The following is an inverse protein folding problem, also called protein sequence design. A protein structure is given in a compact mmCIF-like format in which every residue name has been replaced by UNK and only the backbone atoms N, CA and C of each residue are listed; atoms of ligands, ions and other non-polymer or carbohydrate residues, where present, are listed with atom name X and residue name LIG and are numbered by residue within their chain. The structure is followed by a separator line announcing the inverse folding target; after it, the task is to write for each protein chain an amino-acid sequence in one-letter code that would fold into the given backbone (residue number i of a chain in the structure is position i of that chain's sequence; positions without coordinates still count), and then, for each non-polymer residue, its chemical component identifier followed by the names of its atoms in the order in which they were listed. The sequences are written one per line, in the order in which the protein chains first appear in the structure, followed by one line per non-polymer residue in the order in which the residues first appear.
data_IF_075058758265
#
_entry.id   IF_075058758265
#
_cell.length_a   1.000
_cell.length_b   1.000
_cell.length_c   1.000
_cell.angle_alpha   90.00
_cell.angle_beta   90.00
_cell.angle_gamma   90.00
#
_symmetry.space_group_name_H-M   'P 1'
#
loop_
_entity.id
_entity.type
_entity.pdbx_description
1 polymer ?
#
# COMPACT_ATOMS: atom_id res chain seq x y z
N UNK A 1 -4.93 31.68 -36.37
CA UNK A 1 -4.96 31.01 -36.95
C UNK A 1 -5.84 29.95 -35.91
N UNK A 2 -7.18 29.98 -36.66
CA UNK A 2 -8.56 29.56 -35.64
C UNK A 2 -8.63 28.10 -35.79
N UNK A 3 -8.17 27.41 -34.39
CA UNK A 3 -8.51 26.12 -34.16
C UNK A 3 -9.60 25.80 -34.50
N UNK A 4 -9.72 24.64 -35.38
CA UNK A 4 -11.41 23.83 -35.88
C UNK A 4 -11.51 22.98 -35.23
N UNK A 5 -12.58 22.92 -34.05
CA UNK A 5 -12.85 21.75 -33.40
C UNK A 5 -13.13 20.67 -33.77
N UNK A 6 -12.94 19.21 -33.43
CA UNK A 6 -13.42 18.36 -34.22
C UNK A 6 -14.84 17.98 -34.51
N UNK A 7 -15.43 18.05 -35.85
CA UNK A 7 -16.69 17.84 -36.05
C UNK A 7 -16.91 15.62 -35.79
N UNK A 8 -18.22 15.65 -35.20
CA UNK A 8 -18.53 14.67 -35.03
C UNK A 8 -19.05 14.32 -36.46
N UNK A 9 -19.22 13.51 -37.76
CA UNK A 9 -20.42 13.43 -38.41
C UNK A 9 -21.55 12.96 -38.13
N UNK A 10 -22.76 13.29 -38.37
CA UNK A 10 -23.91 12.76 -38.01
C UNK A 10 -24.49 11.39 -38.69
N UNK A 11 -23.61 10.71 -39.98
CA UNK A 11 -23.72 9.39 -39.95
C UNK A 11 -22.97 7.91 -39.91
N UNK A 12 -22.43 8.74 -38.50
CA UNK A 12 -21.17 7.56 -37.41
C UNK A 12 -22.55 6.96 -36.94
N UNK A 13 -22.14 5.06 -36.55
CA UNK A 13 -22.98 4.37 -36.24
C UNK A 13 -23.18 4.61 -34.66
N UNK A 14 -22.96 5.83 -33.49
CA UNK A 14 -23.27 5.78 -32.49
C UNK A 14 -24.73 6.08 -32.05
N UNK A 15 -24.75 5.69 -30.91
CA UNK A 15 -26.10 6.22 -30.19
C UNK A 15 -26.04 7.65 -29.28
N UNK A 16 -26.90 8.29 -29.45
CA UNK A 16 -27.23 9.40 -28.66
C UNK A 16 -26.55 9.65 -27.46
N UNK A 17 -26.06 8.89 -26.62
CA UNK A 17 -25.64 9.34 -25.57
C UNK A 17 -24.30 9.17 -25.87
N UNK A 18 -23.69 7.93 -26.62
CA UNK A 18 -22.21 7.67 -26.98
C UNK A 18 -21.84 9.26 -27.78
N UNK A 19 -22.62 9.94 -28.49
CA UNK A 19 -22.19 11.14 -29.21
C UNK A 19 -22.10 12.15 -28.51
N UNK A 20 -22.97 12.07 -27.18
CA UNK A 20 -22.87 13.35 -26.01
C UNK A 20 -21.69 13.34 -25.26
N UNK A 21 -20.98 11.77 -25.49
CA UNK A 21 -19.97 11.74 -24.24
C UNK A 21 -18.61 12.02 -25.35
N UNK A 22 -18.84 11.71 -26.37
CA UNK A 22 -17.64 11.77 -27.21
C UNK A 22 -17.72 13.38 -27.28
N UNK A 23 -18.73 14.34 -27.56
CA UNK A 23 -18.44 15.60 -27.72
C UNK A 23 -18.16 16.35 -26.41
N UNK A 24 -18.31 15.89 -25.08
CA UNK A 24 -18.06 16.26 -23.74
C UNK A 24 -16.68 16.28 -23.92
N UNK A 25 -16.12 14.75 -24.26
CA UNK A 25 -14.47 14.43 -24.66
C UNK A 25 -13.60 15.52 -25.05
N UNK A 26 -13.93 15.80 -26.23
CA UNK A 26 -13.45 16.63 -27.10
C UNK A 26 -13.64 17.87 -26.77
N UNK A 27 -14.55 18.60 -26.36
CA UNK A 27 -14.57 20.11 -25.69
C UNK A 27 -13.73 19.91 -24.31
N UNK A 28 -13.47 18.51 -23.92
CA UNK A 28 -12.20 19.21 -22.64
C UNK A 28 -10.98 18.97 -23.28
N UNK A 29 -10.84 18.75 -24.24
CA UNK A 29 -9.27 18.44 -24.93
C UNK A 29 -9.04 19.91 -25.79
N UNK A 30 -10.13 20.87 -25.58
CA UNK A 30 -9.74 22.13 -26.73
C UNK A 30 -9.65 23.20 -25.28
N UNK A 31 -9.87 22.67 -23.34
CA UNK A 31 -9.85 23.46 -22.85
C UNK A 31 -8.39 23.93 -22.14
N UNK A 32 -7.28 22.48 -22.68
CA UNK A 32 -6.13 22.16 -22.08
C UNK A 32 -4.75 23.14 -22.51
N UNK A 33 -5.25 23.98 -23.83
CA UNK A 33 -4.40 24.34 -24.34
C UNK A 33 -4.39 26.32 -24.00
N UNK A 34 -4.60 26.39 -23.00
CA UNK A 34 -4.26 28.14 -22.96
C UNK A 34 -3.71 28.27 -21.86
N UNK A 35 -2.75 27.88 -21.45
CA UNK A 35 -1.78 28.85 -20.38
C UNK A 35 -1.30 30.27 -21.11
N UNK A 36 -1.46 31.65 -21.02
CA UNK A 36 -0.88 32.55 -21.22
C UNK A 36 0.87 32.60 -20.62
N UNK A 37 1.44 32.61 -21.43
CA UNK A 37 3.38 32.79 -21.51
C UNK A 37 3.42 34.48 -21.05
N UNK A 38 3.10 34.86 -19.88
CA UNK A 38 4.16 36.04 -19.73
C UNK A 38 3.73 36.96 -18.33
N UNK A 39 4.13 36.36 -17.67
CA UNK A 39 4.83 37.59 -16.71
C UNK A 39 6.01 37.33 -15.74
N UNK A 40 7.36 37.92 -15.94
CA UNK A 40 8.18 37.33 -15.10
C UNK A 40 8.06 38.27 -13.99
N UNK A 41 8.18 37.84 -12.49
CA UNK A 41 8.53 38.58 -11.29
C UNK A 41 9.55 38.02 -10.26
N UNK A 42 10.00 38.50 -9.90
CA UNK A 42 11.55 37.90 -9.40
C UNK A 42 11.65 36.81 -7.86
N UNK A 43 12.88 36.25 -8.08
CA UNK A 43 13.13 35.26 -7.59
C UNK A 43 12.79 35.67 -5.98
N UNK A 44 12.06 35.58 -5.20
CA UNK A 44 11.72 34.94 -3.62
C UNK A 44 12.96 33.52 -3.13
N UNK A 45 14.27 33.43 -2.96
CA UNK A 45 14.73 32.50 -2.30
C UNK A 45 14.50 32.46 -0.70
N UNK A 46 13.78 31.30 -0.13
CA UNK A 46 13.74 30.89 0.90
C UNK A 46 12.40 30.43 1.81
N UNK A 47 11.51 29.76 1.36
CA UNK A 47 10.64 29.09 2.65
C UNK A 47 10.55 27.77 2.33
N UNK A 48 11.16 26.54 3.26
CA UNK A 48 10.96 25.24 3.21
C UNK A 48 9.48 24.77 3.06
N UNK A 49 9.14 23.82 2.25
CA UNK A 49 7.77 23.81 2.26
C UNK A 49 7.17 23.12 3.70
N UNK A 50 6.28 24.20 4.28
CA UNK A 50 5.83 23.39 5.34
C UNK A 50 5.01 22.43 4.74
N UNK A 51 4.38 21.56 5.79
CA UNK A 51 3.73 20.15 5.34
C UNK A 51 2.54 20.73 5.98
N UNK A 52 1.44 21.10 6.00
CA UNK A 52 0.32 21.57 6.25
C UNK A 52 -0.65 22.47 4.93
N UNK A 53 -0.57 21.62 3.93
CA UNK A 53 -1.72 22.06 2.57
C UNK A 53 -2.48 21.33 2.64
N UNK A 54 -3.71 21.23 4.02
CA UNK A 54 -4.96 20.59 3.31
C UNK A 54 -5.35 20.34 1.78
N UNK A 55 -5.19 19.46 1.12
CA UNK A 55 -5.40 19.55 -0.41
C UNK A 55 -6.87 18.67 -0.14
N UNK A 56 -7.84 20.06 -0.48
CA UNK A 56 -9.07 19.39 -0.85
C UNK A 56 -9.33 18.47 -2.20
N UNK A 57 -8.44 16.89 -2.25
CA UNK A 57 -8.08 15.99 -3.76
C UNK A 57 -8.19 14.76 -3.07
N UNK A 58 -8.54 14.06 -4.28
CA UNK A 58 -8.33 12.74 -3.87
C UNK A 58 -6.80 12.13 -3.37
N UNK A 59 -7.59 11.26 -2.04
CA UNK A 59 -5.50 10.97 -1.44
C UNK A 59 -5.24 9.83 -2.03
N UNK A 60 -3.93 10.44 -2.67
CA UNK A 60 -3.08 9.27 -3.60
C UNK A 60 -2.78 8.22 -2.70
N UNK A 61 -2.95 6.81 -3.31
CA UNK A 61 -2.55 5.22 -2.87
C UNK A 61 -1.58 4.94 -3.63
N UNK A 62 -0.35 4.32 -3.74
CA UNK A 62 0.41 3.65 -4.74
C UNK A 62 0.26 1.69 -4.54
N UNK A 63 -0.24 1.40 -4.99
CA UNK A 63 -0.55 0.05 -5.52
C UNK A 63 0.75 -0.47 -6.15
N UNK A 64 1.67 -1.48 -5.71
CA UNK A 64 2.72 -2.25 -6.46
C UNK A 64 2.34 -3.73 -6.39
N UNK A 65 3.01 -4.88 -7.95
CA UNK A 65 2.22 -5.47 -8.14
C UNK A 65 3.50 -6.62 -8.36
N UNK A 66 3.82 -7.68 -7.90
CA UNK A 66 4.89 -8.38 -8.33
C UNK A 66 4.02 -10.06 -8.55
N UNK A 67 4.35 -10.41 -9.71
CA UNK A 67 3.59 -11.63 -10.22
C UNK A 67 4.54 -12.18 -11.51
N UNK A 68 4.71 -14.13 -11.28
CA UNK A 68 4.88 -14.11 -12.30
C UNK A 68 3.65 -15.13 -13.48
N UNK A 69 2.84 -14.99 -12.94
CA UNK A 69 1.35 -15.76 -13.58
C UNK A 69 0.01 -14.63 -13.54
N UNK A 70 0.28 -13.55 -13.61
CA UNK A 70 -0.88 -12.22 -13.42
C UNK A 70 -1.81 -12.52 -12.29
N UNK A 71 -2.11 -13.16 -11.25
CA UNK A 71 -2.75 -13.56 -9.77
C UNK A 71 -2.68 -12.23 -9.33
N UNK A 72 -1.04 -11.30 -9.28
CA UNK A 72 -1.17 -10.84 -8.25
C UNK A 72 -2.02 -9.19 -8.71
N UNK A 73 -1.38 -8.94 -10.31
CA UNK A 73 -2.01 -7.78 -10.89
C UNK A 73 -3.32 -8.05 -11.26
N UNK A 74 -4.12 -9.18 -11.07
CA UNK A 74 -5.79 -9.08 -10.77
C UNK A 74 -6.14 -8.63 -9.59
N UNK A 75 -5.59 -8.89 -8.54
CA UNK A 75 -5.89 -8.21 -7.22
C UNK A 75 -5.53 -6.38 -7.48
N UNK A 76 -4.08 -6.56 -7.98
CA UNK A 76 -4.10 -5.03 -7.79
C UNK A 76 -5.24 -3.87 -8.37
N UNK A 77 -5.77 -4.68 -9.62
CA UNK A 77 -6.44 -4.03 -10.36
C UNK A 77 -8.03 -4.23 -9.32
N UNK A 78 -7.96 -5.18 -8.89
CA UNK A 78 -9.56 -5.08 -8.33
C UNK A 78 -9.47 -4.21 -6.71
N UNK A 79 -7.91 -4.13 -6.30
CA UNK A 79 -7.69 -3.24 -5.27
C UNK A 79 -7.67 -1.52 -5.95
N UNK A 80 -7.41 -1.36 -7.62
CA UNK A 80 -7.56 -0.16 -7.72
C UNK A 80 -8.88 0.27 -7.61
N UNK A 81 -10.00 -0.70 -8.34
CA UNK A 81 -11.09 -0.23 -8.63
C UNK A 81 -12.23 0.30 -7.50
N UNK A 82 -11.71 -0.86 -6.12
CA UNK A 82 -11.93 -0.71 -4.96
C UNK A 82 -11.83 0.58 -4.12
N UNK A 83 -10.35 0.92 -4.07
CA UNK A 83 -9.61 2.12 -3.78
C UNK A 83 -10.33 3.55 -4.25
N UNK A 84 -10.39 3.80 -5.32
CA UNK A 84 -11.29 4.68 -6.00
C UNK A 84 -12.60 4.84 -5.79
N UNK A 85 -13.68 3.95 -5.04
CA UNK A 85 -14.46 3.59 -4.30
C UNK A 85 -14.47 4.56 -2.98
N UNK A 86 -13.30 4.20 -2.50
CA UNK A 86 -13.06 4.70 -0.64
C UNK A 86 -12.33 6.16 -0.84
N UNK A 87 -12.50 6.80 -2.47
CA UNK A 87 -11.98 8.09 -2.31
C UNK A 87 -10.49 8.93 -2.61
N UNK A 88 -9.63 7.35 -2.79
CA UNK A 88 -8.21 7.38 -3.25
C UNK A 88 -8.07 7.44 -4.83
N UNK A 89 -6.75 8.16 -4.68
CA UNK A 89 -6.31 7.94 -6.08
C UNK A 89 -5.38 7.31 -6.32
N UNK A 90 -5.44 5.75 -7.03
CA UNK A 90 -5.02 4.28 -6.73
C UNK A 90 -4.30 4.42 -7.89
N UNK A 91 -2.72 4.48 -7.82
CA UNK A 91 -1.93 4.12 -8.77
C UNK A 91 -1.59 3.19 -8.75
N UNK A 92 -1.49 1.86 -10.05
CA UNK A 92 -1.12 0.69 -9.79
C UNK A 92 0.22 0.65 -10.85
N UNK A 93 1.53 0.38 -10.22
CA UNK A 93 2.39 -0.40 -11.15
C UNK A 93 3.38 -1.15 -10.80
N UNK A 94 3.69 -2.04 -11.67
CA UNK A 94 4.43 -2.88 -11.65
C UNK A 94 5.89 -2.45 -10.98
N UNK A 95 6.21 -3.82 -10.04
CA UNK A 95 7.48 -3.30 -9.29
C UNK A 95 9.00 -3.28 -10.16
N UNK A 96 8.88 -3.88 -11.42
CA UNK A 96 9.70 -3.89 -11.70
C UNK A 96 9.84 -2.41 -12.60
N UNK A 97 8.82 -1.45 -12.65
CA UNK A 97 9.15 -0.40 -13.06
C UNK A 97 9.05 1.07 -11.88
N UNK A 98 9.47 0.47 -10.65
CA UNK A 98 9.53 1.01 -8.77
C UNK A 98 10.55 1.52 -8.72
N UNK A 99 11.20 2.93 -8.79
CA UNK A 99 12.47 3.08 -8.24
C UNK A 99 12.31 3.59 -6.54
N UNK A 100 13.09 3.35 -5.94
CA UNK A 100 13.63 3.73 -4.61
C UNK A 100 13.19 5.01 -4.14
N UNK A 101 13.77 6.09 -5.52
CA UNK A 101 13.35 7.31 -4.95
C UNK A 101 12.04 7.57 -5.39
N UNK A 102 11.38 7.06 -5.81
CA UNK A 102 9.80 7.09 -6.25
C UNK A 102 9.25 6.46 -4.76
N UNK A 103 9.55 5.42 -4.27
CA UNK A 103 8.66 4.57 -3.14
C UNK A 103 9.31 5.77 -2.11
N UNK A 104 9.95 6.20 -1.81
CA UNK A 104 10.56 7.23 -0.47
C UNK A 104 9.95 8.49 -0.33
N UNK A 105 8.88 8.67 -1.60
CA UNK A 105 8.10 9.71 -1.54
C UNK A 105 6.68 9.22 -1.49
N UNK A 106 6.29 8.15 -1.70
CA UNK A 106 5.22 7.64 -1.52
C UNK A 106 4.59 7.48 -0.01
N UNK A 107 3.29 8.58 0.53
CA UNK A 107 2.85 7.97 1.52
C UNK A 107 1.77 7.10 2.29
N UNK A 108 1.33 6.22 1.15
CA UNK A 108 0.62 5.45 1.61
C UNK A 108 1.03 3.67 0.16
N UNK A 109 1.20 2.89 0.36
CA UNK A 109 1.07 1.86 -0.09
C UNK A 109 1.12 0.29 0.00
N UNK A 110 0.24 -0.42 -0.88
CA UNK A 110 -0.15 -1.42 -0.71
C UNK A 110 0.56 -2.36 -1.51
N UNK A 111 1.20 -3.27 -1.20
CA UNK A 111 2.06 -3.98 -1.66
C UNK A 111 1.39 -5.35 -2.09
N UNK A 112 1.05 -6.28 -3.38
CA UNK A 112 0.81 -7.59 -3.30
C UNK A 112 1.43 -8.48 -4.66
N UNK A 113 2.23 -9.42 -4.04
CA UNK A 113 3.11 -10.27 -4.80
C UNK A 113 3.08 -11.72 -4.70
N UNK A 114 3.35 -12.15 -5.58
CA UNK A 114 3.30 -13.40 -5.50
C UNK A 114 4.46 -14.48 -5.05
N UNK A 115 5.11 -15.43 -4.43
CA UNK A 115 5.56 -16.03 -4.59
C UNK A 115 6.17 -17.08 -5.54
N UNK A 116 7.65 -17.30 -6.06
CA UNK A 116 7.57 -18.29 -7.58
C UNK A 116 8.54 -18.94 -6.90
N UNK A 117 8.25 -20.64 -7.53
CA UNK A 117 9.42 -21.66 -6.88
C UNK A 117 9.14 -22.07 -5.46
N UNK A 118 10.13 -22.25 -4.81
CA UNK A 118 10.68 -22.48 -3.72
C UNK A 118 10.51 -21.04 -2.40
N UNK A 119 9.96 -20.02 -3.17
CA UNK A 119 10.38 -19.09 -2.18
C UNK A 119 11.09 -17.68 -2.88
N UNK A 120 11.02 -17.89 -4.02
CA UNK A 120 12.12 -16.87 -4.98
C UNK A 120 11.48 -15.51 -5.06
N UNK A 121 11.52 -14.13 -5.37
CA UNK A 121 10.92 -13.05 -5.64
C UNK A 121 10.27 -13.86 -7.64
N UNK A 122 9.05 -13.30 -8.21
CA UNK A 122 8.51 -12.94 -9.22
C UNK A 122 9.98 -12.23 -9.93
N UNK A 123 9.99 -12.45 -11.52
CA UNK A 123 11.42 -11.85 -12.19
C UNK A 123 10.52 -10.51 -12.30
N UNK A 124 9.66 -10.12 -12.23
CA UNK A 124 9.55 -8.41 -12.25
C UNK A 124 9.79 -7.77 -10.87
N UNK A 125 9.31 -8.32 -10.15
CA UNK A 125 10.12 -7.96 -8.40
C UNK A 125 11.59 -8.30 -8.35
N UNK A 126 12.30 -8.89 -8.99
CA UNK A 126 13.75 -9.31 -8.09
C UNK A 126 14.52 -8.02 -8.11
N UNK A 127 14.55 -6.76 -9.36
CA UNK A 127 15.12 -5.76 -8.73
C UNK A 127 14.84 -4.91 -8.06
N UNK A 128 13.33 -4.83 -7.79
CA UNK A 128 12.82 -4.29 -6.75
C UNK A 128 13.41 -4.57 -5.04
N UNK A 129 13.42 -6.01 -5.28
CA UNK A 129 13.67 -6.40 -3.80
C UNK A 129 14.92 -6.18 -3.80
N UNK A 130 15.78 -6.52 -4.47
CA UNK A 130 17.70 -6.48 -4.52
C UNK A 130 17.75 -4.85 -4.14
N UNK A 131 17.28 -3.84 -4.84
CA UNK A 131 17.49 -2.29 -4.11
C UNK A 131 16.90 -1.94 -3.19
N UNK A 132 15.75 -2.69 -2.51
CA UNK A 132 14.95 -2.79 -1.32
C UNK A 132 15.65 -2.77 -0.07
N UNK A 133 16.27 -4.61 -0.49
CA UNK A 133 17.12 -5.21 0.58
C UNK A 133 18.49 -4.44 0.63
N UNK A 134 18.73 -3.79 0.15
CA UNK A 134 20.30 -3.15 -0.21
C UNK A 134 20.61 -2.22 1.09
N UNK A 135 21.61 -2.54 1.78
CA UNK A 135 22.02 -1.65 2.92
C UNK A 135 21.86 -0.08 3.02
N UNK A 136 21.96 0.52 1.76
CA UNK A 136 21.99 1.54 1.25
C UNK A 136 20.59 2.13 1.04
N UNK A 137 19.54 1.59 1.12
CA UNK A 137 18.06 1.33 0.81
C UNK A 137 17.66 2.78 1.90
N UNK A 138 16.84 3.44 1.18
CA UNK A 138 16.39 4.95 1.87
C UNK A 138 15.42 5.02 3.02
N UNK A 139 15.09 5.07 4.45
CA UNK A 139 14.58 5.03 4.83
C UNK A 139 13.17 5.87 4.19
N UNK A 140 11.64 4.88 5.18
CA UNK A 140 10.28 5.07 4.72
C UNK A 140 10.22 6.03 5.76
N UNK A 141 10.34 6.38 6.78
CA UNK A 141 9.91 7.14 7.67
C UNK A 141 8.51 7.83 7.08
N UNK A 142 7.37 7.33 7.64
CA UNK A 142 6.05 8.63 7.08
C UNK A 142 5.43 7.24 5.91
N UNK A 143 5.83 6.26 5.13
CA UNK A 143 5.00 5.49 4.84
C UNK A 143 4.13 4.59 5.37
N UNK A 144 2.67 4.73 5.27
CA UNK A 144 1.88 3.88 5.30
C UNK A 144 1.47 2.47 4.54
N UNK A 145 1.75 1.59 4.71
CA UNK A 145 2.04 0.28 3.90
C UNK A 145 0.79 -0.70 4.88
N UNK A 146 0.58 -1.86 3.73
CA UNK A 146 0.35 -3.07 3.65
C UNK A 146 0.56 -3.83 2.62
N UNK A 147 0.71 -5.79 2.81
CA UNK A 147 1.14 -6.44 2.14
C UNK A 147 0.22 -7.95 2.09
N UNK A 148 0.25 -7.79 1.05
CA UNK A 148 -0.83 -9.33 0.46
C UNK A 148 0.10 -10.02 -0.13
N UNK A 149 0.57 -11.22 0.06
CA UNK A 149 1.24 -12.30 -0.30
C UNK A 149 0.24 -13.66 -0.53
N UNK A 150 0.57 -14.09 -2.02
CA UNK A 150 0.26 -15.16 -2.46
C UNK A 150 0.95 -15.89 -3.00
N UNK A 151 0.73 -17.41 -2.57
CA UNK A 151 1.92 -18.40 -2.65
C UNK A 151 0.92 -19.63 -2.67
N UNK A 152 1.28 -20.84 -2.72
CA UNK A 152 0.58 -21.94 -2.32
C UNK A 152 1.32 -23.28 -1.27
N UNK A 153 1.08 -23.16 -0.51
CA UNK A 153 1.03 -23.78 0.90
C UNK A 153 1.71 -24.98 0.51
N UNK A 154 1.94 -26.01 -0.60
CA UNK A 154 2.25 -27.30 -0.82
C UNK A 154 3.81 -27.12 -0.49
N UNK A 155 4.40 -25.69 -1.13
CA UNK A 155 6.09 -25.49 -1.09
C UNK A 155 6.68 -25.04 0.15
N UNK A 156 7.62 -25.04 0.81
CA UNK A 156 8.26 -25.20 2.34
C UNK A 156 8.56 -23.30 2.08
N UNK A 157 9.00 -22.49 1.06
CA UNK A 157 8.81 -21.35 0.78
C UNK A 157 7.83 -20.52 0.71
N UNK A 158 6.48 -21.24 1.35
CA UNK A 158 4.48 -20.65 0.83
C UNK A 158 4.95 -18.78 1.47
N UNK A 159 4.80 -17.98 0.49
CA UNK A 159 4.70 -16.76 0.77
C UNK A 159 5.87 -15.76 1.10
N UNK A 160 6.80 -16.48 1.17
CA UNK A 160 8.16 -16.03 1.32
C UNK A 160 8.44 -14.52 0.69
N UNK A 161 8.28 -14.25 -0.56
CA UNK A 161 8.22 -13.08 -1.20
C UNK A 161 7.42 -11.78 -0.35
N UNK A 162 6.18 -11.87 -0.17
CA UNK A 162 5.63 -11.19 1.06
C UNK A 162 6.46 -11.32 2.31
N UNK A 163 6.70 -12.12 2.54
CA UNK A 163 7.67 -11.90 4.39
C UNK A 163 8.38 -11.50 4.27
N UNK A 164 9.69 -11.24 3.39
CA UNK A 164 11.15 -10.73 3.36
C UNK A 164 10.54 -9.21 3.01
N UNK A 165 9.82 -8.87 1.59
CA UNK A 165 8.72 -7.44 1.61
C UNK A 165 8.44 -6.37 2.79
N UNK A 166 7.80 -7.02 3.71
CA UNK A 166 6.81 -6.58 4.39
C UNK A 166 8.08 -6.48 6.04
N UNK A 167 8.68 -7.58 6.03
CA UNK A 167 9.95 -7.42 7.04
C UNK A 167 10.88 -6.43 6.91
N UNK A 168 11.21 -6.12 5.86
CA UNK A 168 11.82 -5.33 4.89
C UNK A 168 11.81 -3.52 5.33
N UNK A 169 10.78 -3.60 4.48
CA UNK A 169 9.66 -2.06 4.60
C UNK A 169 9.34 -1.76 6.24
N UNK A 170 9.15 -2.31 7.15
CA UNK A 170 9.09 -2.42 8.62
C UNK A 170 10.20 -2.01 9.36
N UNK A 171 11.53 -2.61 8.89
CA UNK A 171 13.42 -2.03 9.19
C UNK A 171 13.48 -1.02 8.45
N UNK A 172 13.00 -0.47 7.78
CA UNK A 172 13.34 0.92 7.00
C UNK A 172 12.23 1.68 7.21
N UNK A 173 11.33 1.69 8.55
CA UNK A 173 10.66 2.73 9.08
C UNK A 173 8.75 2.75 8.58
N UNK A 174 8.87 2.06 7.60
CA UNK A 174 7.54 2.36 7.60
C UNK A 174 6.59 1.75 8.52
N UNK A 175 5.51 2.01 8.49
CA UNK A 175 3.76 1.75 9.23
C UNK A 175 3.26 0.95 8.88
N UNK A 176 3.22 -0.38 9.22
CA UNK A 176 2.31 -1.30 9.02
C UNK A 176 1.16 -0.54 9.32
N UNK A 177 -0.09 -0.61 8.11
CA UNK A 177 -1.89 -0.30 8.68
C UNK A 177 -2.66 -1.51 8.87
N UNK A 178 -1.85 -2.74 8.34
CA UNK A 178 -3.00 -3.76 8.32
C UNK A 178 -1.81 -5.19 8.51
N UNK A 179 -2.09 -6.08 8.94
CA UNK A 179 -1.42 -6.96 8.97
C UNK A 179 -1.07 -7.73 7.84
N UNK A 180 -0.09 -8.43 7.03
CA UNK A 180 0.20 -8.98 6.43
C UNK A 180 -0.54 -10.22 6.09
N UNK A 181 -1.40 -10.58 4.80
CA UNK A 181 -1.99 -11.98 4.75
C UNK A 181 -1.39 -12.99 3.66
N UNK A 182 -1.25 -13.93 4.13
CA UNK A 182 -0.26 -14.90 3.28
C UNK A 182 -1.73 -15.62 2.50
N UNK A 183 -1.65 -15.85 1.55
CA UNK A 183 -3.30 -16.33 0.76
C UNK A 183 -2.31 -17.87 0.14
N UNK A 184 -3.14 -18.95 -0.05
CA UNK A 184 -2.92 -19.44 -1.01
C UNK A 184 -3.61 -19.69 -1.95
N UNK A 185 -3.45 -20.99 -2.79
CA UNK A 185 -4.16 -21.31 -3.90
C UNK A 185 -5.81 -20.72 -4.59
N UNK A 186 -6.67 -20.56 -3.47
CA UNK A 186 -7.72 -19.92 -3.29
C UNK A 186 -8.02 -18.37 -2.81
N UNK A 187 -7.08 -17.82 -3.53
CA UNK A 187 -6.64 -16.11 -2.66
C UNK A 187 -7.64 -15.32 -2.87
N UNK A 188 -9.06 -15.54 -3.68
CA UNK A 188 -9.85 -14.53 -4.06
C UNK A 188 -10.62 -14.01 -2.71
N UNK A 189 -11.23 -14.87 -1.71
CA UNK A 189 -11.89 -14.11 -0.52
C UNK A 189 -10.97 -13.78 0.49
N UNK A 190 -9.89 -14.23 0.08
CA UNK A 190 -8.59 -13.75 1.36
C UNK A 190 -8.21 -12.14 1.36
N UNK A 191 -8.22 -12.29 -0.13
CA UNK A 191 -7.61 -10.99 -0.97
C UNK A 191 -8.57 -10.04 -0.79
N UNK A 192 -9.75 -10.15 -0.85
CA UNK A 192 -11.03 -8.91 -0.82
C UNK A 192 -11.49 -8.56 0.58
N UNK A 193 -11.47 -9.56 1.48
CA UNK A 193 -11.40 -8.94 3.13
C UNK A 193 -10.11 -8.71 3.35
N UNK A 194 -8.95 -8.76 3.08
CA UNK A 194 -7.69 -8.06 3.42
C UNK A 194 -8.20 -6.54 2.94
N UNK A 195 -8.19 -6.44 1.30
CA UNK A 195 -8.53 -4.84 0.78
C UNK A 195 -9.56 -4.05 1.58
N UNK A 196 -10.94 -4.86 1.84
CA UNK A 196 -11.59 -3.63 2.48
C UNK A 196 -10.71 -3.64 3.61
N UNK A 197 -10.49 -4.35 5.00
CA UNK A 197 -9.26 -4.08 6.00
C UNK A 197 -8.38 -2.80 5.57
N UNK A 198 -7.92 -2.96 4.62
CA UNK A 198 -6.66 -2.04 4.23
C UNK A 198 -6.82 -0.63 4.24
N UNK A 199 -8.09 -0.47 3.36
CA UNK A 199 -8.47 0.69 2.78
C UNK A 199 -9.45 1.32 4.02
N UNK A 200 -10.16 1.04 5.02
CA UNK A 200 -10.63 0.97 6.06
C UNK A 200 -9.57 1.62 6.77
N UNK A 201 -8.06 0.92 7.11
CA UNK A 201 -7.06 1.06 7.90
C UNK A 201 -6.52 2.72 7.92
N UNK A 202 -6.24 2.56 5.85
CA UNK A 202 -5.78 3.90 5.22
C UNK A 202 -6.98 5.29 5.70
N UNK A 203 -8.24 5.04 5.62
CA UNK A 203 -9.10 6.03 5.68
C UNK A 203 -9.29 6.40 7.21
N UNK A 204 -8.95 5.81 7.79
CA UNK A 204 -9.08 6.04 9.46
C UNK A 204 -7.67 6.89 10.07
N UNK A 205 -6.47 6.86 9.17
CA UNK A 205 -5.50 7.47 9.16
C UNK A 205 -5.49 8.82 8.91
N UNK A 206 -6.26 8.61 7.65
CA UNK A 206 -6.48 10.49 7.30
C UNK A 206 -7.99 11.21 8.17
N UNK A 207 -8.80 10.18 8.46
CA UNK A 207 -9.66 11.40 9.55
C UNK A 207 -9.01 11.46 10.85
N UNK A 208 -8.14 10.74 11.19
CA UNK A 208 -7.69 10.34 12.34
C UNK A 208 -6.86 11.65 12.87
N UNK A 209 -5.98 12.25 11.86
CA UNK A 209 -4.77 13.55 11.78
C UNK A 209 -5.66 14.75 12.39
N UNK A 210 -7.32 14.63 11.89
CA UNK A 210 -7.82 16.07 12.57
C UNK A 210 -8.40 15.73 13.81
N UNK A 211 -7.90 14.89 14.95
CA UNK A 211 -8.79 14.74 16.32
C UNK A 211 -7.55 14.52 17.11
N UNK A 212 -6.02 15.15 16.78
CA UNK A 212 -5.00 15.11 17.79
C UNK A 212 -4.90 16.27 18.49
N UNK A 213 -5.99 16.73 19.12
CA UNK A 213 -5.76 17.88 19.98
C UNK A 213 -6.81 17.80 21.21
N UNK A 214 -5.89 17.85 22.82
CA UNK A 214 -6.45 18.00 23.88
C UNK A 214 -7.85 16.92 24.04
N UNK A 215 -6.62 15.97 25.10
CA UNK A 215 -7.73 15.53 26.43
C UNK A 215 -6.24 15.09 26.70
N UNK A 216 -5.74 15.91 27.15
CA UNK A 216 -4.90 15.54 28.68
C UNK A 216 -5.46 15.41 29.93
N UNK A 217 -6.18 14.52 30.50
CA UNK A 217 -6.39 14.18 31.56
C UNK A 217 -6.92 12.91 32.26
N UNK A 218 -6.08 12.10 33.18
CA UNK A 218 -6.62 11.07 33.96
C UNK A 218 -5.54 9.67 34.21
N UNK A 219 -4.65 9.96 34.05
CA UNK A 219 -3.42 8.78 34.54
C UNK A 219 -3.98 8.54 36.00
N UNK A 220 -5.11 7.28 35.92
CA UNK A 220 -4.94 6.54 37.29
C UNK A 220 -4.48 5.11 37.28
N UNK A 221 -3.47 5.17 37.54
CA UNK A 221 -2.35 4.09 38.12
C UNK A 221 -3.26 2.86 39.04
N UNK A 222 -3.06 1.71 37.71
CA UNK A 222 -3.65 0.60 38.48
C UNK A 222 -2.70 -0.32 38.51
N UNK A 223 -2.02 -0.28 39.91
CA UNK A 223 -1.37 -1.37 40.49
C UNK A 223 -1.74 -3.10 40.21
N UNK A 224 -0.83 -3.86 39.58
CA UNK A 224 -1.33 -5.17 39.06
C UNK A 224 -1.29 -6.02 40.73
N UNK A 225 -2.03 -6.83 40.94
CA UNK A 225 -1.68 -7.95 42.48
C UNK A 225 -0.92 -8.42 42.27
N UNK A 226 0.00 -8.50 43.64
CA UNK A 226 1.08 -9.37 43.22
C UNK A 226 0.71 -10.61 43.16
N UNK A 227 1.16 -11.65 42.01
CA UNK A 227 1.37 -12.75 42.38
C UNK A 227 2.07 -13.61 44.03
N UNK A 228 1.35 -14.49 44.49
CA UNK A 228 1.86 -15.14 45.32
C UNK A 228 2.46 -16.70 45.10
N UNK A 229 4.11 -16.73 45.18
CA UNK A 229 4.50 -17.80 44.63
C UNK A 229 4.26 -18.67 45.92
N UNK A 230 3.42 -20.02 45.40
CA UNK A 230 3.66 -21.21 45.89
C UNK A 230 4.60 -21.86 45.64
N UNK A 231 5.36 -22.35 46.74
CA UNK A 231 6.52 -23.35 46.63
C UNK A 231 6.29 -24.97 46.68
N UNK A 232 5.93 -25.50 45.71
CA UNK A 232 5.53 -26.76 45.79
C UNK A 232 6.62 -27.46 46.07
N UNK A 233 7.36 -28.24 47.33
CA UNK A 233 8.64 -28.55 47.01
C UNK A 233 8.29 -30.54 46.89
N UNK A 234 8.57 -30.97 45.91
CA UNK A 234 8.15 -32.70 45.50
C UNK A 234 9.36 -33.03 46.22
N UNK A 235 8.48 -33.99 47.02
CA UNK A 235 8.86 -35.07 48.51
C UNK A 235 9.70 -36.27 47.16
N UNK A 236 11.13 -36.55 47.25
CA UNK A 236 11.83 -37.85 46.62
C UNK A 236 11.62 -39.03 47.58
N UNK A 237 11.23 -40.18 47.20
CA UNK A 237 11.71 -41.24 47.64
C UNK A 237 12.90 -42.22 47.40
N UNK A 238 13.52 -42.57 48.15
CA UNK A 238 14.73 -43.22 48.02
C UNK A 238 15.07 -43.94 46.99
N UNK A 239 16.04 -44.21 46.18
CA UNK A 239 16.52 -45.27 45.06
C UNK A 239 16.78 -46.20 45.87
N UNK A 240 15.94 -47.42 45.57
CA UNK A 240 16.60 -48.98 45.57
C UNK A 240 17.36 -49.21 44.40
N UNK A 241 18.66 -49.43 45.21
CA UNK A 241 19.95 -50.03 44.17
C UNK A 241 19.78 -51.71 44.48
N UNK A 242 19.35 -52.18 43.05
CA UNK A 242 19.43 -54.02 42.81
C UNK A 242 20.70 -53.90 42.00
N UNK A 243 21.16 -54.48 43.46
CA UNK A 243 23.14 -55.81 42.56
C UNK A 243 22.67 -56.74 41.89
N UNK A 244 22.70 -57.56 41.51
CA UNK A 244 23.02 -58.76 40.74
C UNK A 244 23.28 -58.74 39.10
#
# INVERSE_FOLDING_TARGET
MMMQLPYIPTDVPFTGEQKAWLAGFLAGLGTRSVIPAGSAAPAQVGAAPSADAEADGPVGLQILYGTQTGNAEWVADTAKTQAGAHGFDPQVSDMADMDMTTLAAVRRLLVIVSTYGEGDMPDDAEDFWQALAAPDAPRLDGLYYGVLALGDSIYDGFCQSGKNIDARLAELGATRVIDRVDCDVDFQKSADEWLAGALAALTAIETGGARATDDESGAETVEPPAAQVVVDTPDTPPCLLYTS
#
